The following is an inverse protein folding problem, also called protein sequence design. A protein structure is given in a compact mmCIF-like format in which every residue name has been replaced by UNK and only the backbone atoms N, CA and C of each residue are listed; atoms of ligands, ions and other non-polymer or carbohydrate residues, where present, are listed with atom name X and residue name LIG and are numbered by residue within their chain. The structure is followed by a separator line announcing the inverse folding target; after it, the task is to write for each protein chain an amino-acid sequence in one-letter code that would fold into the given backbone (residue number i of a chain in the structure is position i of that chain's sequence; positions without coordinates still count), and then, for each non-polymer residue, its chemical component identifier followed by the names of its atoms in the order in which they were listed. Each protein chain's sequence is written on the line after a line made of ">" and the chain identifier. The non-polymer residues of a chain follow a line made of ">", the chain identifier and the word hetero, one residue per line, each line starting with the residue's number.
data_IF_112352434556
#
_entry.id   IF_112352434556
#
_cell.length_a   1.000
_cell.length_b   1.000
_cell.length_c   1.000
_cell.angle_alpha   90.00
_cell.angle_beta   90.00
_cell.angle_gamma   90.00
#
_symmetry.space_group_name_H-M   'P 1'
#
loop_
_entity.id
_entity.type
_entity.pdbx_description
1 polymer ?
#
# COMPACT_ATOMS: atom_id res chain seq x y z
N UNK A 1 22.71 21.80 26.77
CA UNK A 1 23.20 20.97 26.13
C UNK A 1 22.14 19.39 25.87
N UNK A 2 21.67 19.21 26.80
CA UNK A 2 20.29 17.81 26.58
C UNK A 2 19.02 18.26 26.32
N UNK A 3 18.48 18.89 25.89
CA UNK A 3 17.14 19.68 25.88
C UNK A 3 17.52 19.48 24.05
N UNK A 4 18.46 20.33 23.17
CA UNK A 4 18.46 20.04 21.72
C UNK A 4 18.68 18.57 20.93
N UNK A 5 19.41 17.92 22.02
CA UNK A 5 19.63 16.46 21.20
C UNK A 5 18.07 15.71 21.61
N UNK A 6 17.24 16.15 22.46
CA UNK A 6 16.36 15.08 22.88
C UNK A 6 15.13 16.04 21.74
N UNK A 7 15.15 17.23 21.20
CA UNK A 7 13.94 17.34 20.16
C UNK A 7 14.75 16.80 19.07
N UNK A 8 15.90 16.79 18.60
CA UNK A 8 16.29 16.28 17.52
C UNK A 8 16.01 14.73 17.52
N UNK A 9 15.97 13.94 18.29
CA UNK A 9 15.40 12.71 18.76
C UNK A 9 13.95 12.43 18.33
N UNK A 10 13.38 13.52 18.99
CA UNK A 10 12.00 12.83 18.79
C UNK A 10 11.47 13.73 16.98
N UNK A 11 12.27 14.83 16.71
CA UNK A 11 12.18 15.33 15.14
C UNK A 11 12.24 13.76 14.18
N UNK A 12 13.12 13.13 14.63
CA UNK A 12 13.70 11.80 13.48
C UNK A 12 12.74 10.59 14.04
N UNK A 13 12.25 10.82 15.05
CA UNK A 13 11.38 9.50 15.56
C UNK A 13 9.93 10.07 14.51
N UNK A 14 9.95 11.34 14.66
CA UNK A 14 8.53 11.71 13.77
C UNK A 14 8.57 11.78 12.61
N UNK A 15 9.56 11.64 11.64
CA UNK A 15 10.00 11.73 10.47
C UNK A 15 9.90 9.83 10.21
N UNK A 16 10.44 8.97 10.85
CA UNK A 16 10.32 7.71 10.52
C UNK A 16 8.67 7.30 10.85
N UNK A 17 7.90 7.78 11.59
CA UNK A 17 6.49 7.77 11.84
C UNK A 17 5.82 7.87 10.63
N UNK A 18 5.97 9.26 10.25
CA UNK A 18 5.11 9.72 9.28
C UNK A 18 5.64 9.48 7.66
N UNK A 19 6.78 9.63 7.57
CA UNK A 19 7.23 9.34 6.24
C UNK A 19 6.96 8.17 5.50
N UNK A 20 5.94 8.27 4.77
CA UNK A 20 5.75 6.54 3.60
C UNK A 20 7.51 6.05 3.16
N UNK A 21 7.88 5.13 3.73
CA UNK A 21 9.11 4.46 2.92
C UNK A 21 8.40 3.74 2.11
N UNK A 22 8.91 3.76 0.79
CA UNK A 22 8.85 2.93 -0.55
C UNK A 22 9.52 1.85 -0.56
N UNK A 23 8.41 0.54 -0.56
CA UNK A 23 9.03 -0.62 -0.20
C UNK A 23 9.94 -1.74 -1.27
N UNK A 24 8.94 -1.15 -2.80
CA UNK A 24 9.06 -1.39 -3.79
C UNK A 24 8.10 -1.39 -4.80
N UNK A 25 8.70 -1.76 -5.90
CA UNK A 25 7.40 -2.09 -6.99
C UNK A 25 7.14 -3.66 -7.16
N UNK A 26 5.93 -4.11 -7.18
CA UNK A 26 5.66 -5.36 -7.36
C UNK A 26 5.26 -5.44 -8.45
N UNK A 27 5.64 -6.87 -9.00
CA UNK A 27 5.57 -6.99 -10.12
C UNK A 27 4.49 -7.10 -11.25
N UNK A 28 3.54 -7.60 -10.40
CA UNK A 28 2.21 -7.23 -11.03
C UNK A 28 1.46 -5.85 -11.82
N UNK A 29 2.25 -5.71 -12.66
CA UNK A 29 1.85 -4.38 -13.73
C UNK A 29 2.48 -2.68 -12.61
N UNK A 30 3.48 -2.74 -11.70
CA UNK A 30 4.02 -1.66 -11.11
C UNK A 30 3.01 -0.76 -10.00
N UNK A 31 2.15 -1.93 -8.80
CA UNK A 31 1.76 -1.63 -7.67
C UNK A 31 2.67 -1.14 -6.93
N UNK A 32 2.81 0.43 -6.24
CA UNK A 32 4.20 0.73 -5.45
C UNK A 32 3.12 0.30 -3.68
N UNK A 33 4.87 0.30 -3.29
CA UNK A 33 4.07 -0.05 -1.71
C UNK A 33 5.00 1.17 -1.07
N UNK A 34 4.18 1.71 -0.15
CA UNK A 34 4.73 2.63 0.90
C UNK A 34 4.13 2.50 2.52
N UNK A 35 5.24 2.13 3.14
CA UNK A 35 5.06 1.51 4.60
C UNK A 35 5.49 2.75 5.26
N UNK A 36 4.86 3.06 6.39
CA UNK A 36 4.78 4.29 7.59
C UNK A 36 4.30 3.68 8.63
N UNK A 37 4.84 3.66 9.79
CA UNK A 37 4.61 2.65 11.24
C UNK A 37 3.27 2.49 11.18
N UNK A 38 2.42 3.92 11.11
CA UNK A 38 1.24 3.87 11.46
C UNK A 38 -0.33 3.40 10.69
N UNK A 39 0.81 3.68 9.46
CA UNK A 39 -0.34 3.26 8.01
C UNK A 39 0.60 2.68 7.00
N UNK A 40 -0.01 2.11 6.12
CA UNK A 40 0.60 1.65 4.87
C UNK A 40 0.03 2.15 3.32
N UNK A 41 0.12 2.71 2.24
CA UNK A 41 -0.17 2.94 1.33
C UNK A 41 0.20 2.44 -0.21
N UNK A 42 -0.80 1.69 -0.56
CA UNK A 42 -0.50 0.60 -1.49
C UNK A 42 -1.28 1.41 -3.11
N UNK A 43 -0.64 1.96 -3.80
CA UNK A 43 -0.92 2.41 -5.39
C UNK A 43 -1.13 0.88 -5.76
N UNK A 44 -2.46 0.64 -6.02
CA UNK A 44 -2.78 -0.46 -6.95
C UNK A 44 -2.60 -0.08 -8.23
N UNK A 45 -1.56 -0.51 -9.03
CA UNK A 45 -1.85 -0.88 -10.41
C UNK A 45 -1.61 -2.37 -11.10
N UNK A 46 -2.78 -2.69 -10.89
CA UNK A 46 -2.76 -4.74 -11.11
C UNK A 46 -3.77 -4.45 -12.55
N UNK A 47 -2.98 -5.45 -13.57
CA UNK A 47 -3.89 -5.59 -15.21
C UNK A 47 -4.55 -7.09 -14.12
N UNK A 48 -5.98 -6.50 -14.47
CA UNK A 48 -7.35 -7.75 -13.86
C UNK A 48 -7.85 -8.48 -15.33
N UNK A 49 -7.74 -9.52 -14.93
CA UNK A 49 -8.89 -10.22 -16.15
C UNK A 49 -9.95 -10.42 -16.22
N UNK A 50 -10.91 -9.94 -16.46
CA UNK A 50 -12.61 -10.53 -16.30
C UNK A 50 -12.99 -11.48 -17.27
N UNK A 51 -13.26 -12.66 -16.85
CA UNK A 51 -14.00 -13.43 -17.77
C UNK A 51 -15.43 -12.89 -17.92
N UNK A 52 -15.98 -12.71 -19.10
CA UNK A 52 -17.71 -11.95 -19.25
C UNK A 52 -18.54 -13.32 -18.89
N UNK A 53 -19.72 -13.47 -18.61
CA UNK A 53 -20.79 -14.07 -18.11
C UNK A 53 -20.94 -15.17 -18.86
N UNK A 54 -20.98 -14.86 -20.55
CA UNK A 54 -20.71 -15.58 -21.32
C UNK A 54 -19.79 -16.78 -21.79
N UNK A 55 -18.57 -16.82 -20.90
CA UNK A 55 -17.39 -17.21 -21.30
C UNK A 55 -16.60 -17.28 -22.48
N UNK A 56 -16.60 -15.83 -22.93
CA UNK A 56 -15.80 -15.93 -24.30
C UNK A 56 -15.30 -14.22 -23.62
N UNK A 57 -13.91 -14.46 -24.36
CA UNK A 57 -12.86 -13.21 -24.37
C UNK A 57 -12.56 -12.93 -22.78
N UNK A 58 -11.81 -12.73 -22.87
CA UNK A 58 -10.76 -12.36 -21.43
C UNK A 58 -10.80 -10.63 -21.35
N UNK A 59 -11.57 -9.86 -20.95
CA UNK A 59 -11.13 -8.07 -21.12
C UNK A 59 -10.51 -8.38 -19.96
N UNK A 60 -8.94 -7.73 -20.18
CA UNK A 60 -7.86 -7.08 -19.75
C UNK A 60 -8.76 -5.32 -19.34
N UNK A 61 -8.75 -5.51 -17.59
CA UNK A 61 -8.70 -4.30 -17.33
C UNK A 61 -7.77 -4.08 -16.18
N UNK A 62 -7.52 -2.92 -16.29
CA UNK A 62 -5.90 -2.10 -15.42
C UNK A 62 -7.36 -1.58 -14.32
N UNK A 63 -6.97 -2.41 -12.63
CA UNK A 63 -7.11 -1.42 -11.76
C UNK A 63 -6.04 -0.89 -11.40
N UNK A 64 -6.80 0.52 -11.01
CA UNK A 64 -5.66 1.85 -10.86
C UNK A 64 -6.55 2.54 -9.60
N UNK A 65 -6.53 2.32 -8.12
CA UNK A 65 -6.84 2.92 -6.92
C UNK A 65 -5.77 3.22 -6.18
N UNK A 66 -5.52 4.24 -4.89
CA UNK A 66 -4.72 4.25 -3.70
C UNK A 66 -5.82 3.83 -2.57
N UNK A 67 -5.37 3.35 -2.11
CA UNK A 67 -5.67 2.37 -0.85
C UNK A 67 -4.54 2.70 0.47
N UNK A 68 -5.43 3.40 1.38
CA UNK A 68 -4.63 3.29 2.99
C UNK A 68 -4.98 2.05 4.07
N UNK A 69 -4.48 1.40 4.51
CA UNK A 69 -4.55 0.36 5.16
C UNK A 69 -3.72 0.87 6.87
N UNK A 70 -4.24 0.95 7.77
CA UNK A 70 -3.98 1.66 9.03
C UNK A 70 -4.27 0.29 9.90
N UNK A 71 -2.73 0.40 10.92
CA UNK A 71 -3.22 -0.41 12.09
C UNK A 71 -4.42 -0.97 12.14
N UNK A 72 -4.58 -2.25 12.23
CA UNK A 72 -3.16 -3.49 12.56
C UNK A 72 -3.14 -4.07 11.01
N UNK A 73 -4.06 -3.47 9.59
CA UNK A 73 -3.95 -4.04 8.47
C UNK A 73 -2.80 -3.66 7.72
N UNK A 74 -2.05 -2.48 8.16
CA UNK A 74 -0.68 -2.36 7.61
C UNK A 74 0.35 -3.50 7.73
N UNK A 75 0.11 -4.11 8.55
CA UNK A 75 1.10 -5.37 8.90
C UNK A 75 0.73 -6.37 7.70
N UNK A 76 -0.18 -6.52 6.86
CA UNK A 76 -0.70 -7.73 6.47
C UNK A 76 0.36 -7.66 5.01
N UNK A 77 0.28 -9.16 4.81
CA UNK A 77 1.03 -9.10 3.07
C UNK A 77 0.35 -8.53 1.93
N UNK A 78 1.26 -8.17 0.74
CA UNK A 78 0.29 -7.57 -0.60
C UNK A 78 -1.13 -8.05 -0.75
N UNK A 79 -0.23 -9.85 -1.04
CA UNK A 79 -2.05 -10.55 -1.12
C UNK A 79 -3.03 -10.75 -0.26
N UNK A 80 -2.92 -9.86 1.27
CA UNK A 80 -3.71 -9.83 2.50
C UNK A 80 -4.64 -8.59 1.77
N UNK A 81 -3.84 -8.00 1.63
CA UNK A 81 -4.28 -6.23 1.66
C UNK A 81 -5.47 -5.84 -0.33
N UNK A 82 -4.57 -7.05 -0.74
CA UNK A 82 -5.40 -6.90 -2.13
C UNK A 82 -7.44 -7.62 -1.94
N UNK A 83 -7.19 -8.79 -1.04
CA UNK A 83 -7.92 -9.82 -0.23
C UNK A 83 -9.02 -8.35 -0.05
N UNK A 84 -8.82 -7.51 1.05
CA UNK A 84 -9.41 -6.60 1.26
C UNK A 84 -10.07 -5.54 0.99
N UNK A 85 -9.05 -5.00 -0.42
CA UNK A 85 -9.34 -4.31 -1.50
C UNK A 85 -10.49 -5.25 -1.90
N UNK A 86 -10.51 -6.10 -2.22
CA UNK A 86 -11.60 -6.50 -3.10
C UNK A 86 -12.77 -6.78 -2.34
N UNK A 87 -12.77 -7.06 -1.56
CA UNK A 87 -13.99 -7.23 -0.27
C UNK A 87 -14.55 -6.08 0.49
N UNK A 88 -13.90 -4.50 -0.12
CA UNK A 88 -14.42 -3.23 0.34
C UNK A 88 -15.04 -2.73 -1.10
N UNK A 89 -15.02 -3.29 -2.28
CA UNK A 89 -15.66 -2.52 -3.58
C UNK A 89 -16.42 -3.90 -4.29
#
# INVERSE_FOLDING_TARGET
>A
MKKGIMIGIIVVVLLVLFLPIPKGTCEDGGTKDYCALTYRIVVWNKLMVKENEDGSAREAYTYHETSVFWIPDNFKSIDELWKIERGRN
#
